data_IF_286833940729
#
_entry.id   IF_286833940729
#
_cell.length_a   1.000
_cell.length_b   1.000
_cell.length_c   1.000
_cell.angle_alpha   90.00
_cell.angle_beta   90.00
_cell.angle_gamma   90.00
#
_symmetry.space_group_name_H-M   'P 1'
#
loop_
_entity.id
_entity.type
_entity.pdbx_description
1 polymer ?
#
# COMPACT_ATOMS: atom_id res chain seq x y z
N UNK A 1 -32.09 -59.66 14.24
CA UNK A 1 -33.03 -58.98 13.20
C UNK A 1 -31.62 -58.23 13.02
N UNK A 2 -31.00 -58.25 11.54
CA UNK A 2 -30.12 -56.69 10.97
C UNK A 2 -30.60 -56.00 10.37
N UNK A 3 -30.55 -54.47 10.96
CA UNK A 3 -30.98 -53.32 10.47
C UNK A 3 -29.88 -53.10 8.98
N UNK A 4 -30.29 -53.03 7.96
CA UNK A 4 -29.67 -53.00 6.72
C UNK A 4 -29.63 -51.63 6.92
N UNK A 5 -28.94 -50.15 6.78
CA UNK A 5 -28.78 -49.00 6.90
C UNK A 5 -28.56 -48.90 5.22
N UNK A 6 -29.64 -48.06 4.35
CA UNK A 6 -29.33 -47.50 3.46
C UNK A 6 -28.60 -46.66 3.45
N UNK A 7 -27.25 -47.10 2.71
CA UNK A 7 -26.71 -45.19 2.54
C UNK A 7 -27.39 -44.69 1.46
N UNK A 8 -27.59 -43.59 1.25
CA UNK A 8 -28.10 -42.35 0.62
C UNK A 8 -27.32 -42.45 -0.45
N UNK A 9 -27.58 -41.84 -1.80
CA UNK A 9 -26.36 -42.10 -2.69
C UNK A 9 -26.08 -40.41 -2.30
N UNK A 10 -24.36 -40.93 -2.86
CA UNK A 10 -23.52 -39.42 -2.18
C UNK A 10 -23.90 -38.65 -3.24
N UNK A 11 -24.56 -37.15 -3.06
CA UNK A 11 -24.93 -36.35 -4.29
C UNK A 11 -24.01 -35.88 -4.51
N UNK A 12 -23.54 -35.82 -6.09
CA UNK A 12 -22.34 -34.91 -6.63
C UNK A 12 -22.27 -33.89 -6.42
N UNK A 13 -20.47 -34.08 -6.37
CA UNK A 13 -20.02 -32.15 -5.79
C UNK A 13 -20.26 -31.58 -6.74
N UNK A 14 -20.41 -30.19 -6.78
CA UNK A 14 -21.15 -29.07 -7.77
C UNK A 14 -19.59 -28.62 -8.02
N UNK A 15 -19.62 -28.75 -9.68
CA UNK A 15 -18.42 -27.96 -10.18
C UNK A 15 -18.31 -26.72 -10.21
N UNK A 16 -17.38 -26.18 -9.78
CA UNK A 16 -17.29 -24.69 -9.27
C UNK A 16 -16.53 -23.80 -10.22
N UNK A 17 -15.96 -24.75 -11.45
CA UNK A 17 -15.10 -24.54 -12.18
C UNK A 17 -15.09 -25.44 -13.25
N UNK A 18 -14.93 -24.59 -14.54
CA UNK A 18 -14.72 -25.68 -16.14
C UNK A 18 -13.67 -26.56 -15.71
N UNK A 19 -12.76 -26.48 -15.07
CA UNK A 19 -11.15 -27.07 -14.76
C UNK A 19 -11.55 -28.06 -13.43
N UNK A 20 -12.41 -28.47 -12.71
CA UNK A 20 -13.46 -29.44 -11.78
C UNK A 20 -13.79 -30.44 -13.17
N UNK A 21 -14.69 -30.11 -14.46
CA UNK A 21 -14.87 -31.55 -14.87
C UNK A 21 -13.76 -31.95 -16.12
N UNK A 22 -12.71 -30.86 -16.16
CA UNK A 22 -11.15 -31.38 -16.83
C UNK A 22 -10.70 -32.38 -15.77
N UNK A 23 -10.71 -32.17 -14.53
CA UNK A 23 -9.94 -33.00 -13.51
C UNK A 23 -10.20 -34.45 -13.49
N UNK A 24 -12.08 -34.35 -13.83
CA UNK A 24 -12.93 -35.03 -13.32
C UNK A 24 -13.06 -36.11 -14.85
N UNK A 25 -12.96 -35.30 -15.98
CA UNK A 25 -12.69 -36.14 -17.49
C UNK A 25 -11.37 -37.05 -17.31
N UNK A 26 -10.12 -36.67 -16.67
CA UNK A 26 -9.23 -37.34 -16.55
C UNK A 26 -8.95 -38.11 -15.27
N UNK A 27 -10.28 -38.00 -14.35
CA UNK A 27 -10.45 -39.93 -13.16
C UNK A 27 -10.04 -38.96 -11.69
N UNK A 28 -9.92 -37.85 -11.89
CA UNK A 28 -9.53 -37.19 -10.97
C UNK A 28 -7.99 -37.13 -10.29
N UNK A 29 -7.18 -37.44 -11.08
CA UNK A 29 -5.78 -37.86 -11.20
C UNK A 29 -5.19 -36.47 -11.73
N UNK A 30 -4.16 -35.90 -11.08
CA UNK A 30 -3.12 -34.81 -11.88
C UNK A 30 -1.89 -35.74 -11.83
N UNK A 31 -1.14 -35.33 -12.90
CA UNK A 31 -0.21 -36.04 -13.46
C UNK A 31 0.93 -35.28 -12.16
N UNK A 32 0.92 -34.64 -11.58
CA UNK A 32 1.51 -34.24 -10.71
C UNK A 32 1.76 -35.77 -9.24
N UNK A 33 0.71 -36.51 -9.25
CA UNK A 33 0.54 -37.65 -8.58
C UNK A 33 1.59 -39.10 -9.20
N UNK A 34 1.19 -38.70 -10.24
CA UNK A 34 1.83 -39.91 -11.09
C UNK A 34 3.22 -40.06 -11.65
N UNK A 35 3.74 -38.52 -11.02
CA UNK A 35 5.37 -38.01 -11.26
C UNK A 35 5.74 -38.32 -10.29
N UNK A 36 5.49 -38.66 -9.13
CA UNK A 36 6.14 -38.55 -7.71
C UNK A 36 6.96 -40.02 -8.06
N UNK A 37 7.93 -40.16 -7.62
CA UNK A 37 9.12 -40.62 -8.00
C UNK A 37 8.83 -42.82 -7.67
N UNK A 38 8.13 -42.52 -6.65
CA UNK A 38 7.33 -43.98 -6.29
C UNK A 38 6.25 -44.59 -6.65
N UNK A 39 5.54 -43.67 -7.99
CA UNK A 39 4.43 -44.04 -9.03
C UNK A 39 4.97 -43.71 -10.22
N UNK A 40 6.14 -43.45 -10.86
CA UNK A 40 7.08 -43.52 -11.96
C UNK A 40 7.61 -45.29 -12.42
N UNK A 41 7.48 -45.62 -11.35
CA UNK A 41 8.42 -47.27 -11.14
C UNK A 41 7.63 -47.96 -11.58
N UNK A 42 6.32 -47.97 -11.48
CA UNK A 42 4.99 -49.15 -11.41
C UNK A 42 4.56 -48.63 -12.86
N UNK A 43 4.66 -47.70 -14.00
CA UNK A 43 4.48 -47.26 -15.04
C UNK A 43 4.94 -48.60 -16.16
N UNK A 44 3.75 -49.51 -16.21
CA UNK A 44 4.35 -51.00 -16.96
C UNK A 44 5.35 -50.52 -18.36
N UNK A 45 6.75 -51.07 -18.12
CA UNK A 45 7.13 -51.12 -19.10
C UNK A 45 6.82 -51.92 -20.75
N UNK A 46 6.85 -51.10 -21.26
CA UNK A 46 6.02 -51.33 -22.57
C UNK A 46 7.16 -52.47 -23.18
N UNK A 47 6.45 -53.59 -23.76
CA UNK A 47 7.25 -55.02 -24.35
C UNK A 47 7.55 -54.76 -25.37
N UNK A 48 7.18 -53.71 -26.33
CA UNK A 48 6.94 -53.33 -27.91
C UNK A 48 7.43 -51.86 -27.93
N UNK A 49 8.14 -51.73 -29.05
CA UNK A 49 8.36 -50.34 -29.32
C UNK A 49 7.30 -49.07 -29.80
N UNK A 50 6.19 -50.15 -31.05
CA UNK A 50 4.92 -49.45 -31.24
C UNK A 50 4.16 -48.94 -29.70
N UNK A 51 3.58 -49.86 -28.74
CA UNK A 51 3.38 -49.86 -27.66
C UNK A 51 4.14 -48.96 -26.85
N UNK A 52 5.22 -48.48 -26.83
CA UNK A 52 5.93 -47.49 -26.08
C UNK A 52 5.32 -46.42 -26.85
N UNK A 53 6.07 -45.97 -28.44
CA UNK A 53 5.30 -44.78 -29.09
C UNK A 53 4.04 -44.49 -28.60
N UNK A 54 3.58 -45.13 -28.35
CA UNK A 54 1.13 -44.66 -28.21
C UNK A 54 1.65 -44.10 -26.83
N UNK A 55 2.05 -44.90 -25.83
CA UNK A 55 2.15 -44.56 -24.26
C UNK A 55 3.11 -43.11 -24.22
N UNK A 56 4.16 -43.02 -24.92
CA UNK A 56 4.87 -41.50 -24.68
C UNK A 56 4.18 -40.35 -25.50
N UNK A 57 3.32 -40.72 -26.60
CA UNK A 57 1.93 -40.07 -27.29
C UNK A 57 1.11 -39.62 -25.88
N UNK A 58 0.59 -40.00 -25.61
CA UNK A 58 -0.41 -40.12 -24.20
C UNK A 58 0.02 -39.30 -23.38
N UNK A 59 1.07 -39.82 -22.73
CA UNK A 59 1.69 -39.12 -21.45
C UNK A 59 2.04 -37.53 -21.89
N UNK A 60 2.71 -36.99 -23.45
CA UNK A 60 3.06 -36.19 -24.31
C UNK A 60 1.56 -34.62 -23.75
N UNK A 61 0.12 -35.82 -24.16
CA UNK A 61 -1.06 -35.29 -24.09
C UNK A 61 -0.91 -34.88 -23.10
N UNK A 62 -1.13 -35.48 -22.37
CA UNK A 62 -1.46 -35.42 -20.64
C UNK A 62 -0.52 -34.21 -20.15
N UNK A 63 0.82 -34.09 -20.48
CA UNK A 63 1.64 -33.09 -19.60
C UNK A 63 0.95 -31.87 -20.50
N UNK A 64 0.88 -31.49 -21.67
CA UNK A 64 0.35 -30.33 -22.22
C UNK A 64 -0.90 -29.63 -21.92
N UNK A 65 -1.68 -30.75 -21.12
CA UNK A 65 -3.08 -29.95 -20.61
C UNK A 65 -2.73 -29.66 -19.25
N UNK A 66 -1.66 -30.16 -18.35
CA UNK A 66 -1.17 -29.93 -17.56
C UNK A 66 -0.21 -28.76 -17.27
N UNK A 67 0.33 -28.17 -18.34
CA UNK A 67 1.06 -27.09 -18.54
C UNK A 67 0.52 -26.41 -18.81
N UNK A 68 -0.85 -26.39 -19.46
CA UNK A 68 -1.81 -25.03 -20.00
C UNK A 68 -2.51 -24.74 -18.42
N UNK A 69 -3.22 -25.94 -17.78
CA UNK A 69 -3.27 -25.99 -16.60
C UNK A 69 -2.51 -25.04 -15.39
N UNK A 70 -1.09 -25.03 -15.18
CA UNK A 70 -0.26 -24.36 -14.60
C UNK A 70 -0.32 -22.75 -15.03
N UNK A 71 0.11 -22.77 -16.42
CA UNK A 71 -0.34 -21.39 -17.15
C UNK A 71 -1.21 -20.92 -16.39
N UNK A 72 -2.49 -20.96 -16.49
CA UNK A 72 -3.73 -20.90 -15.97
C UNK A 72 -3.54 -20.19 -14.84
N UNK A 73 -3.64 -21.26 -13.66
CA UNK A 73 -3.26 -20.92 -12.38
C UNK A 73 -2.17 -19.63 -11.89
N UNK A 74 -1.45 -19.55 -12.45
CA UNK A 74 0.07 -18.63 -12.88
C UNK A 74 -0.50 -17.38 -12.89
N UNK A 75 -1.17 -17.14 -14.41
CA UNK A 75 -2.01 -15.92 -14.73
C UNK A 75 -3.07 -15.76 -13.69
N UNK A 76 -3.90 -16.70 -12.71
CA UNK A 76 -4.50 -16.32 -11.77
C UNK A 76 -4.02 -15.47 -10.72
N UNK A 77 -3.12 -16.19 -10.31
CA UNK A 77 -2.08 -15.54 -9.01
C UNK A 77 -1.36 -14.56 -9.41
N UNK A 78 -1.03 -13.79 -10.55
CA UNK A 78 -0.69 -13.10 -11.11
C UNK A 78 -1.63 -11.49 -10.71
N UNK A 79 -2.48 -11.70 -11.36
CA UNK A 79 -4.07 -10.78 -11.23
C UNK A 79 -3.84 -10.96 -9.91
N UNK A 80 -4.33 -11.33 -8.74
CA UNK A 80 -4.48 -11.85 -7.64
C UNK A 80 -3.14 -10.64 -6.88
N UNK A 81 -2.08 -10.95 -7.01
CA UNK A 81 -0.84 -10.35 -7.06
C UNK A 81 -1.16 -8.44 -6.92
N UNK A 82 -1.81 -8.67 -8.38
CA UNK A 82 -1.53 -6.88 -8.73
C UNK A 82 -2.62 -6.24 -7.85
N UNK A 83 -4.47 -7.05 -7.61
CA UNK A 83 -4.81 -6.72 -6.84
C UNK A 83 -4.80 -6.28 -5.23
N UNK A 84 -3.73 -7.11 -4.48
CA UNK A 84 -3.48 -7.00 -2.89
C UNK A 84 -2.61 -6.15 -3.27
N UNK A 85 -1.62 -5.99 -4.25
CA UNK A 85 -0.54 -4.31 -4.40
C UNK A 85 -1.46 -3.29 -4.50
N UNK A 86 -2.20 -3.24 -5.26
CA UNK A 86 -3.47 -2.04 -5.22
C UNK A 86 -4.21 -1.89 -4.11
N UNK A 87 -4.63 -2.92 -3.35
CA UNK A 87 -5.00 -2.47 -2.23
C UNK A 87 -4.58 -1.79 -0.94
N UNK A 88 -3.08 -2.59 -0.64
CA UNK A 88 -1.71 -2.21 -0.01
C UNK A 88 -1.71 -0.63 0.21
N UNK A 89 -1.64 -0.23 -0.93
CA UNK A 89 -1.52 1.04 -1.44
C UNK A 89 -2.42 2.03 -1.03
N UNK A 90 -3.57 1.72 -1.05
CA UNK A 90 -5.01 2.24 -0.54
C UNK A 90 -4.68 2.12 0.68
N UNK A 91 -4.73 1.20 0.92
CA UNK A 91 -4.84 1.33 3.15
C UNK A 91 -3.13 2.08 3.37
N UNK A 92 -2.23 1.92 2.72
CA UNK A 92 -1.39 2.93 3.28
C UNK A 92 -1.54 4.24 3.20
N UNK A 93 -1.92 4.97 2.04
CA UNK A 93 -2.72 6.17 1.57
C UNK A 93 -3.53 6.77 2.53
N UNK A 94 -4.11 5.72 2.87
CA UNK A 94 -5.60 5.86 3.90
C UNK A 94 -4.93 5.86 5.22
N UNK A 95 -4.12 5.09 5.72
CA UNK A 95 -3.59 5.67 7.33
C UNK A 95 -2.44 6.89 7.01
N UNK A 96 -1.95 7.05 5.86
CA UNK A 96 -1.27 8.61 6.08
C UNK A 96 -2.12 9.56 6.24
N UNK A 97 -3.10 9.59 5.40
CA UNK A 97 -4.41 10.53 5.55
C UNK A 97 -4.71 10.59 7.00
N UNK A 98 -5.56 9.61 7.44
CA UNK A 98 -6.20 9.39 8.88
C UNK A 98 -4.89 10.24 9.86
N UNK A 99 -3.40 9.77 9.45
CA UNK A 99 -2.64 10.16 10.07
C UNK A 99 -2.21 12.01 10.36
N UNK A 100 -2.08 12.28 9.00
CA UNK A 100 -2.34 13.63 9.01
C UNK A 100 -3.41 14.62 8.74
N UNK A 101 -4.90 13.73 8.75
CA UNK A 101 -6.13 14.22 9.63
C UNK A 101 -6.14 14.47 11.20
N UNK A 102 -5.79 13.53 11.92
CA UNK A 102 -5.05 13.18 13.32
C UNK A 102 -3.85 14.71 13.54
N UNK A 103 -3.30 15.10 12.71
CA UNK A 103 -2.10 16.28 13.00
C UNK A 103 -2.90 17.32 13.19
N UNK A 104 -3.42 18.21 14.03
CA UNK A 104 -4.33 19.54 13.96
C UNK A 104 -3.36 20.17 13.49
N UNK A 105 -2.95 20.60 12.28
CA UNK A 105 -2.14 21.45 11.69
C UNK A 105 -2.49 23.17 12.17
N UNK A 106 -3.90 23.06 12.06
CA UNK A 106 -4.33 24.49 13.11
C UNK A 106 -3.57 24.94 14.26
N UNK A 107 -3.30 23.62 15.14
CA UNK A 107 -2.23 24.25 16.68
C UNK A 107 -0.94 24.56 15.70
N UNK A 108 -0.60 23.73 14.79
CA UNK A 108 0.91 24.33 14.38
C UNK A 108 0.60 25.46 13.74
N UNK A 109 -0.55 26.44 13.03
CA UNK A 109 -0.35 27.35 12.75
C UNK A 109 -0.72 28.68 13.69
N UNK A 110 -1.54 28.13 14.27
CA UNK A 110 -1.91 29.36 15.72
C UNK A 110 -0.69 29.49 16.86
N UNK A 111 -0.02 28.40 17.27
CA UNK A 111 1.26 28.49 17.72
C UNK A 111 2.41 29.36 16.52
N UNK A 112 2.30 29.09 15.48
CA UNK A 112 3.36 30.05 14.37
C UNK A 112 2.75 31.41 14.09
N UNK A 113 1.21 31.75 14.45
CA UNK A 113 0.58 33.13 14.18
C UNK A 113 1.11 33.42 15.54
N UNK A 114 1.01 32.83 16.84
CA UNK A 114 1.54 33.24 18.45
C UNK A 114 2.79 33.83 18.38
N UNK A 115 3.81 33.07 17.28
CA UNK A 115 4.86 33.51 17.70
C UNK A 115 5.51 34.46 16.81
N UNK A 116 4.78 35.26 15.79
CA UNK A 116 4.76 35.79 14.91
C UNK A 116 4.44 37.05 15.74
N UNK A 117 3.60 37.26 16.21
CA UNK A 117 2.80 38.47 16.61
C UNK A 117 3.64 38.94 17.79
N UNK A 118 4.40 37.84 18.57
CA UNK A 118 5.15 37.78 19.63
C UNK A 118 6.66 38.75 19.38
N UNK A 119 6.90 38.38 17.76
CA UNK A 119 7.97 39.04 17.12
C UNK A 119 7.82 40.74 16.91
N UNK A 120 6.84 40.63 16.52
CA UNK A 120 5.89 41.99 16.33
C UNK A 120 6.11 42.85 17.57
N UNK A 121 5.07 42.22 18.16
CA UNK A 121 5.59 43.23 19.89
C UNK A 121 7.18 43.41 20.58
N UNK A 122 8.14 42.34 20.25
CA UNK A 122 9.20 42.80 20.43
C UNK A 122 9.88 43.65 19.87
N UNK A 123 9.57 43.80 18.40
CA UNK A 123 10.11 44.89 17.94
C UNK A 123 9.77 46.48 18.04
N UNK A 124 8.70 46.06 18.12
CA UNK A 124 7.63 47.65 18.57
C UNK A 124 8.67 48.19 19.53
N UNK A 125 8.06 47.21 21.12
CA UNK A 125 8.56 47.46 22.38
C UNK A 125 10.01 48.29 22.14
N UNK A 126 11.10 47.22 21.92
CA UNK A 126 12.68 47.39 21.59
C UNK A 126 12.74 49.36 20.61
N UNK A 127 11.53 49.53 19.67
CA UNK A 127 11.95 50.93 18.79
C UNK A 127 11.32 51.70 19.72
N UNK A 128 10.39 51.65 20.77
CA UNK A 128 9.90 52.26 21.33
C UNK A 128 11.18 52.77 22.81
N UNK A 129 11.51 51.49 23.41
CA UNK A 129 12.87 51.56 24.34
C UNK A 129 13.69 52.70 23.38
N UNK A 130 14.43 52.22 22.49
CA UNK A 130 15.31 52.91 21.49
C UNK A 130 14.72 54.71 21.53
N UNK A 131 13.40 54.83 21.31
CA UNK A 131 13.42 56.43 20.75
C UNK A 131 13.35 56.67 22.45
N UNK A 132 12.89 56.46 23.45
CA UNK A 132 12.81 56.98 24.70
C UNK A 132 14.04 57.00 25.26
N UNK A 133 15.09 56.25 24.78
CA UNK A 133 16.80 56.17 25.05
C UNK A 133 17.48 57.07 24.53
N UNK A 134 16.85 57.61 23.35
CA UNK A 134 17.30 58.73 22.65
C UNK A 134 16.63 60.30 22.28
N UNK A 135 15.64 60.31 23.38
CA UNK A 135 14.78 61.71 23.58
C UNK A 135 15.61 62.78 24.41
N UNK A 136 16.49 62.57 25.02
CA UNK A 136 17.09 63.80 26.11
C UNK A 136 17.97 64.25 24.91
N UNK A 137 19.11 63.49 24.41
CA UNK A 137 20.06 63.74 22.93
C UNK A 137 19.22 64.38 22.22
N UNK A 138 17.89 63.84 21.74
CA UNK A 138 17.22 64.88 21.07
C UNK A 138 17.00 66.07 21.17
N UNK A 139 16.26 66.35 22.69
CA UNK A 139 15.71 67.41 23.53
C UNK A 139 16.96 68.77 23.18
N UNK A 140 17.95 67.77 23.96
CA UNK A 140 19.64 68.88 24.21
C UNK A 140 20.08 69.92 23.00
N UNK A 141 19.76 68.73 22.06
CA UNK A 141 20.31 69.60 20.16
C UNK A 141 19.39 70.45 19.79
N UNK A 142 18.59 70.71 20.54
CA UNK A 142 17.28 71.59 19.93
C UNK A 142 17.83 73.39 20.67
N UNK A 143 18.35 74.17 19.53
CA UNK A 143 19.02 75.26 19.46
C UNK A 143 17.74 76.20 20.95
N UNK A 144 17.98 76.44 22.06
CA UNK A 144 18.01 77.56 22.74
C UNK A 144 17.59 78.59 22.25
N UNK A 145 16.62 79.11 21.59
CA UNK A 145 16.12 80.72 21.08
C UNK A 145 16.26 81.53 22.31
N UNK A 146 17.37 82.37 22.46
CA UNK A 146 17.71 82.71 23.02
C UNK A 146 16.49 84.35 22.50
N UNK A 147 15.80 84.76 22.76
CA UNK A 147 15.11 85.63 22.64
C UNK A 147 15.88 86.78 23.14
N UNK A 148 16.81 87.50 22.58
CA UNK A 148 17.18 88.52 22.61
C UNK A 148 16.38 89.62 22.47
N UNK A 149 16.09 90.12 23.53
CA UNK A 149 15.20 91.71 23.44
C UNK A 149 15.72 92.75 23.21
N UNK A 150 15.08 93.22 22.21
CA UNK A 150 15.64 94.66 21.37
C UNK A 150 15.13 95.23 22.63
N UNK A 151 15.62 96.66 22.99
CA UNK A 151 16.03 98.06 23.38
C UNK A 151 16.61 98.91 24.20
N UNK A 152 17.33 99.82 23.25
CA UNK A 152 18.01 100.95 24.44
C UNK A 152 19.45 100.38 24.63
N UNK A 153 20.36 101.22 23.33
CA UNK A 153 20.64 102.93 23.81
C UNK A 153 21.20 103.70 22.20
N UNK A 154 20.91 104.77 22.32
CA UNK A 154 21.40 106.21 21.60
C UNK A 154 23.15 105.84 21.95
#
# INVERSE_FOLDING_TARGET
MNSAIRKVPRGRPLEANNFDHIVRCYGGQTIAIEMEPHHMQKSKQPRDLIQYIDFLNRRNGELRLELTFYRECHRHAEKFKEKIEGISQDLLQACIIGLLDGIDFGEIRDLSNTASDAIDQFSHDQEQAFNAFIAPYKASKSPKKSTISMEGWI
#
